data_IF_001206045018
#
_entry.id   IF_001206045018
#
_cell.length_a   1.000
_cell.length_b   1.000
_cell.length_c   1.000
_cell.angle_alpha   90.00
_cell.angle_beta   90.00
_cell.angle_gamma   90.00
#
_symmetry.space_group_name_H-M   'P 1'
#
loop_
_entity.id
_entity.type
_entity.pdbx_description
1 polymer ?
#
# COMPACT_ATOMS: atom_id res chain seq x y z
N UNK A 1 -17.88 -6.14 -2.58
CA UNK A 1 -17.27 -5.60 -4.03
C UNK A 1 -15.53 -5.75 -3.93
N UNK A 2 -14.68 -6.38 -4.45
CA UNK A 2 -13.55 -6.52 -4.86
C UNK A 2 -12.72 -5.06 -5.36
N UNK A 3 -12.41 -4.23 -4.90
CA UNK A 3 -11.94 -3.25 -5.52
C UNK A 3 -10.95 -3.29 -6.31
N UNK A 4 -10.98 -3.99 -8.16
CA UNK A 4 -10.26 -3.76 -8.78
C UNK A 4 -9.47 -2.34 -9.17
N UNK A 5 -10.17 -1.31 -8.31
CA UNK A 5 -8.86 0.05 -8.81
C UNK A 5 -9.20 0.69 -7.08
N UNK A 6 -8.63 -0.20 -6.39
CA UNK A 6 -7.46 1.11 -5.35
C UNK A 6 -7.38 2.26 -5.48
N UNK A 7 -8.07 3.42 -5.89
CA UNK A 7 -7.12 4.34 -5.86
C UNK A 7 -7.65 4.95 -4.54
N UNK A 8 -7.10 4.32 -3.57
CA UNK A 8 -6.14 5.00 -2.30
C UNK A 8 -4.71 5.18 -2.49
N UNK A 9 -4.54 6.52 -1.97
CA UNK A 9 -3.00 7.31 -2.14
C UNK A 9 -2.23 6.33 -1.27
N UNK A 10 -2.60 5.33 -0.31
CA UNK A 10 -1.50 4.65 0.54
C UNK A 10 -0.91 3.66 -0.01
N UNK A 11 0.26 3.35 -0.02
CA UNK A 11 1.46 2.60 -0.14
C UNK A 11 0.80 1.63 0.18
N UNK A 12 0.28 1.28 1.18
CA UNK A 12 -0.41 -0.50 1.98
C UNK A 12 -1.85 -0.70 1.46
N UNK A 13 -2.52 0.23 0.37
CA UNK A 13 -3.50 -0.30 -0.76
C UNK A 13 -2.56 -0.75 -2.31
N UNK A 14 -1.37 -0.10 -2.22
CA UNK A 14 -0.60 -0.87 -3.41
C UNK A 14 -0.13 -2.40 -3.29
N UNK A 15 0.33 -2.33 -2.11
CA UNK A 15 1.02 -3.82 -1.49
C UNK A 15 -0.26 -4.72 -1.50
N UNK A 16 -1.41 -4.34 -0.92
CA UNK A 16 -2.55 -5.16 -1.00
C UNK A 16 -3.01 -5.79 -1.94
N UNK A 17 -3.07 -4.66 -3.27
CA UNK A 17 -3.24 -4.53 -4.40
C UNK A 17 -2.56 -5.46 -5.26
N UNK A 18 -0.93 -5.67 -4.94
CA UNK A 18 -0.16 -7.05 -5.56
C UNK A 18 -0.33 -7.86 -5.05
N UNK A 19 -0.55 -7.87 -4.55
CA UNK A 19 -0.80 -9.63 -3.45
C UNK A 19 -2.51 -10.06 -3.77
N UNK A 20 -3.11 -9.38 -4.22
CA UNK A 20 -4.57 -10.03 -5.17
C UNK A 20 -4.29 -10.23 -5.77
N UNK A 21 -3.74 -9.52 -6.74
CA UNK A 21 -3.25 -9.80 -8.38
C UNK A 21 -2.35 -10.99 -8.48
N UNK A 22 -1.43 -11.14 -8.06
CA UNK A 22 -0.38 -12.28 -7.96
C UNK A 22 -0.98 -13.25 -6.99
N UNK A 23 -1.19 -13.25 -6.28
CA UNK A 23 -1.48 -14.76 -5.09
C UNK A 23 -2.84 -15.05 -5.37
N UNK A 24 -3.87 -14.09 -4.76
CA UNK A 24 -5.26 -14.72 -4.61
C UNK A 24 -6.22 -14.60 -5.99
N UNK A 25 -6.05 -13.82 -6.46
CA UNK A 25 -6.69 -13.55 -7.90
C UNK A 25 -5.93 -14.30 -9.42
N UNK A 26 -4.57 -15.18 -8.93
CA UNK A 26 -3.83 -15.36 -10.30
C UNK A 26 -3.62 -17.05 -10.13
N UNK A 27 -4.11 -17.57 -11.43
CA UNK A 27 -4.06 -19.08 -11.59
C UNK A 27 -2.66 -19.17 -12.02
N UNK A 28 -1.48 -18.42 -11.98
CA UNK A 28 0.11 -18.17 -12.13
C UNK A 28 0.33 -19.79 -10.71
N UNK A 29 1.56 -20.51 -11.77
CA UNK A 29 2.19 -21.50 -10.80
C UNK A 29 2.88 -20.39 -9.68
N UNK A 30 2.96 -20.97 -8.44
CA UNK A 30 3.81 -20.50 -7.59
C UNK A 30 5.16 -19.99 -7.53
N UNK A 31 5.86 -20.53 -8.60
CA UNK A 31 7.03 -20.04 -8.52
C UNK A 31 6.92 -18.81 -9.56
N UNK A 32 5.92 -18.40 -10.05
CA UNK A 32 5.59 -17.18 -10.63
C UNK A 32 5.05 -16.18 -9.59
N UNK A 33 4.44 -16.45 -8.88
CA UNK A 33 4.03 -15.38 -7.80
C UNK A 33 4.25 -14.59 -7.30
N UNK A 34 5.50 -15.16 -6.91
CA UNK A 34 6.85 -14.60 -6.42
C UNK A 34 7.21 -13.24 -7.05
N UNK A 35 7.99 -13.38 -8.23
CA UNK A 35 8.15 -12.51 -9.20
C UNK A 35 7.08 -11.76 -9.68
N UNK A 36 5.76 -12.25 -10.02
CA UNK A 36 4.48 -10.84 -10.01
C UNK A 36 4.27 -9.99 -8.75
N UNK A 37 5.02 -10.57 -7.83
CA UNK A 37 4.45 -9.60 -6.66
C UNK A 37 5.17 -8.70 -6.46
N UNK A 38 6.61 -8.88 -6.67
CA UNK A 38 8.06 -8.06 -6.45
C UNK A 38 7.88 -6.75 -7.40
N UNK A 39 7.93 -7.45 -9.12
CA UNK A 39 7.51 -6.41 -9.74
C UNK A 39 5.84 -5.79 -10.06
N UNK A 40 5.27 -5.93 -9.29
CA UNK A 40 4.22 -5.32 -9.07
C UNK A 40 4.78 -4.27 -8.29
N UNK A 41 5.45 -4.69 -7.01
CA UNK A 41 5.83 -4.02 -5.42
C UNK A 41 6.78 -2.76 -6.19
N UNK A 42 7.45 -2.91 -7.25
CA UNK A 42 8.62 -1.66 -7.94
C UNK A 42 7.62 -0.45 -7.92
N UNK A 43 6.19 -0.69 -8.67
CA UNK A 43 5.64 0.59 -9.16
C UNK A 43 4.99 1.28 -7.92
N UNK A 44 5.02 0.48 -6.74
CA UNK A 44 4.29 0.99 -5.46
C UNK A 44 5.37 2.08 -4.91
N UNK A 45 6.72 1.94 -5.09
CA UNK A 45 7.93 3.28 -4.97
C UNK A 45 7.67 4.15 -5.37
N UNK A 46 8.15 5.39 -4.64
CA UNK A 46 8.79 6.72 -5.39
C UNK A 46 9.38 6.73 -6.47
N UNK A 47 9.45 7.22 -7.39
CA UNK A 47 11.03 7.48 -8.63
C UNK A 47 11.12 8.45 -8.41
N UNK A 48 10.71 9.69 -7.55
CA UNK A 48 11.10 10.79 -7.74
C UNK A 48 12.28 11.12 -6.12
N UNK A 49 12.71 12.32 -5.46
CA UNK A 49 12.93 13.00 -4.35
C UNK A 49 11.67 13.05 -3.19
N UNK A 50 10.85 13.99 -4.12
CA UNK A 50 9.35 15.04 -3.70
C UNK A 50 8.94 13.61 -3.20
N UNK A 51 8.27 12.10 -4.01
CA UNK A 51 7.63 11.47 -3.85
C UNK A 51 8.00 10.63 -2.52
N UNK A 52 9.22 10.54 -2.77
CA UNK A 52 10.22 9.44 -1.77
C UNK A 52 10.39 10.87 -0.36
N UNK A 53 10.02 11.75 -0.33
CA UNK A 53 9.92 12.76 1.10
C UNK A 53 8.42 12.21 1.79
N UNK A 54 7.29 11.96 0.88
CA UNK A 54 6.10 12.13 0.94
C UNK A 54 5.94 10.91 1.66
N UNK A 55 6.31 10.00 0.95
CA UNK A 55 6.06 8.35 1.10
C UNK A 55 7.01 7.79 2.39
N UNK A 56 7.56 8.43 2.93
CA UNK A 56 8.35 7.92 4.12
C UNK A 56 7.74 9.25 4.88
N UNK A 57 7.32 9.68 4.83
CA UNK A 57 6.02 10.08 5.90
C UNK A 57 5.08 9.99 6.14
N UNK A 58 4.45 9.55 5.39
CA UNK A 58 3.12 8.44 5.07
C UNK A 58 3.65 7.20 6.15
N UNK A 59 4.64 6.55 5.77
CA UNK A 59 5.23 5.19 6.47
C UNK A 59 5.19 5.60 7.80
N UNK A 60 6.35 6.35 8.05
CA UNK A 60 6.57 7.13 9.81
C UNK A 60 5.18 7.46 10.04
N UNK A 61 4.26 7.88 9.81
CA UNK A 61 3.29 8.84 10.52
C UNK A 61 2.37 7.43 10.91
N UNK A 62 2.32 6.26 9.72
CA UNK A 62 1.38 5.43 10.01
C UNK A 62 2.17 4.33 10.91
N UNK A 63 3.54 4.04 10.87
CA UNK A 63 4.11 3.39 12.27
C UNK A 63 3.92 3.86 13.38
N UNK A 64 3.93 5.37 13.36
CA UNK A 64 3.30 5.60 15.19
C UNK A 64 2.42 5.59 15.57
N UNK A 65 0.94 6.17 14.48
CA UNK A 65 -0.40 6.18 14.87
C UNK A 65 -1.40 4.99 14.69
N UNK A 66 -0.64 4.12 13.56
CA UNK A 66 -1.97 3.23 13.33
C UNK A 66 -1.89 1.94 13.42
N UNK A 67 -0.39 1.63 13.16
CA UNK A 67 -0.37 0.02 14.12
C UNK A 67 -1.05 -0.29 15.19
N UNK A 68 -1.30 0.72 16.24
CA UNK A 68 -1.88 0.40 17.36
C UNK A 68 -3.37 -0.14 17.32
N UNK A 69 -4.07 0.32 16.23
CA UNK A 69 -5.48 0.65 16.18
C UNK A 69 -5.76 -0.85 15.62
N UNK A 70 -6.46 -1.69 16.46
CA UNK A 70 -7.29 -3.53 16.56
C UNK A 70 -8.25 -3.49 15.32
N UNK A 71 -9.03 -2.61 15.09
CA UNK A 71 -10.32 -2.04 14.37
C UNK A 71 -9.64 -2.02 12.88
N UNK A 72 -9.88 -3.42 11.76
CA UNK A 72 -9.50 -3.17 10.72
C UNK A 72 -9.76 -1.72 9.72
N UNK A 73 -10.76 -0.94 9.45
CA UNK A 73 -11.95 0.28 9.26
C UNK A 73 -11.06 1.01 9.50
N UNK A 74 -11.22 1.32 10.77
CA UNK A 74 -10.54 2.28 11.56
C UNK A 74 -8.61 2.60 11.20
N UNK A 75 -7.98 1.15 11.53
CA UNK A 75 -6.86 1.30 11.01
C UNK A 75 -6.64 2.02 9.33
N UNK A 76 -7.46 1.58 8.48
CA UNK A 76 -7.33 2.22 7.13
C UNK A 76 -7.97 3.15 6.48
N UNK A 77 -9.06 3.87 7.58
CA UNK A 77 -9.26 5.42 7.70
C UNK A 77 -8.02 6.27 8.27
N UNK A 78 -6.91 5.56 9.05
CA UNK A 78 -5.75 6.17 9.83
C UNK A 78 -5.39 6.24 8.77
N UNK A 79 -4.61 5.38 7.87
CA UNK A 79 -3.27 5.43 7.05
C UNK A 79 -3.95 6.61 6.12
N UNK A 80 -5.16 6.84 5.66
CA UNK A 80 -5.77 7.63 4.65
C UNK A 80 -5.24 9.23 5.30
N UNK A 81 -6.31 9.54 6.52
CA UNK A 81 -5.25 10.65 7.33
C UNK A 81 -3.60 10.71 7.41
N UNK A 82 -3.24 10.29 7.38
CA UNK A 82 -1.88 10.36 6.79
C UNK A 82 -1.08 10.99 5.77
N UNK A 83 -2.27 11.06 5.00
CA UNK A 83 -1.72 11.44 3.48
C UNK A 83 -1.78 13.28 3.99
N UNK A 84 -2.93 13.69 4.43
CA UNK A 84 -3.51 15.23 4.71
C UNK A 84 -1.98 15.39 5.45
N UNK A 85 -1.81 14.64 6.58
CA UNK A 85 -0.71 14.68 7.54
C UNK A 85 0.47 15.21 6.66
N UNK A 86 1.38 14.48 5.62
CA UNK A 86 2.63 15.05 4.93
C UNK A 86 2.26 15.40 3.78
N UNK A 87 0.91 16.20 3.40
CA UNK A 87 0.84 17.46 2.40
C UNK A 87 1.47 19.01 2.57
N UNK A 88 2.48 18.87 3.78
CA UNK A 88 2.91 20.55 4.62
C UNK A 88 4.13 20.69 4.57
#
# INVERSE_FOLDING_TARGET
>A
MLAQNATGQSTYACWGGCYNVCFLLSSRPIVERYPCYFNCLASCFPQSALESQLYYCHVGCSAQRCLQIKDASAREKCFGGCGDACKT
#
